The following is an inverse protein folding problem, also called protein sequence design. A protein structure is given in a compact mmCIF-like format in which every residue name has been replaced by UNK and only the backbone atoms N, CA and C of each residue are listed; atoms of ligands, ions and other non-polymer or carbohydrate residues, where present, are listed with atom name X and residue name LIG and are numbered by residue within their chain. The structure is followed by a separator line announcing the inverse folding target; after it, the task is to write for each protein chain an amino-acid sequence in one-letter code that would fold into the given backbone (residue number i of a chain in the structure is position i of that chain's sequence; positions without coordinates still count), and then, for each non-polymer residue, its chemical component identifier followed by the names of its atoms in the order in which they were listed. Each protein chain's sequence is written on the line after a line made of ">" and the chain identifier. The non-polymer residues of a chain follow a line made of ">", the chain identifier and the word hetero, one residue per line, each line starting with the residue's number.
data_IF_580907844123
#
_entry.id   IF_580907844123
#
_cell.length_a   1.000
_cell.length_b   1.000
_cell.length_c   1.000
_cell.angle_alpha   90.00
_cell.angle_beta   90.00
_cell.angle_gamma   90.00
#
_symmetry.space_group_name_H-M   'P 1'
#
loop_
_entity.id
_entity.type
_entity.pdbx_description
1 polymer ?
#
# COMPACT_ATOMS: atom_id res chain seq x y z
N UNK A 1 -6.84 61.02 -22.18
CA UNK A 1 -8.15 60.03 -22.42
C UNK A 1 -8.16 58.88 -22.00
N UNK A 2 -8.68 58.13 -21.04
CA UNK A 2 -7.89 57.20 -20.01
C UNK A 2 -9.45 56.20 -20.53
N UNK A 3 -8.86 54.54 -21.00
CA UNK A 3 -10.20 53.77 -21.42
C UNK A 3 -10.02 52.94 -20.21
N UNK A 4 -11.41 53.19 -19.85
CA UNK A 4 -11.89 52.25 -18.81
C UNK A 4 -12.10 51.20 -19.46
N UNK A 5 -11.10 50.24 -18.32
CA UNK A 5 -11.19 48.72 -18.79
C UNK A 5 -12.39 48.29 -18.48
N UNK A 6 -13.05 47.67 -19.10
CA UNK A 6 -14.17 47.10 -18.57
C UNK A 6 -14.08 45.48 -18.27
N UNK A 7 -14.24 45.26 -16.93
CA UNK A 7 -13.79 43.44 -16.56
C UNK A 7 -15.01 42.54 -17.00
N UNK A 8 -16.39 43.25 -17.91
CA UNK A 8 -16.49 41.66 -17.85
C UNK A 8 -16.61 41.08 -19.51
N UNK A 9 -15.19 41.44 -19.72
CA UNK A 9 -14.92 40.58 -21.34
C UNK A 9 -14.52 39.15 -21.03
N UNK A 10 -15.14 37.93 -21.53
CA UNK A 10 -15.14 37.32 -21.59
C UNK A 10 -13.64 36.11 -21.79
N UNK A 11 -12.10 36.91 -21.72
CA UNK A 11 -11.24 36.35 -21.96
C UNK A 11 -10.65 36.38 -20.05
N UNK A 12 -11.21 36.70 -19.50
CA UNK A 12 -10.91 35.90 -18.17
C UNK A 12 -11.72 34.71 -17.47
N UNK A 13 -11.08 33.59 -17.48
CA UNK A 13 -11.79 32.39 -16.54
C UNK A 13 -12.74 32.83 -15.41
N UNK A 14 -13.86 32.81 -15.69
CA UNK A 14 -14.42 33.12 -14.17
C UNK A 14 -13.99 32.12 -13.44
N UNK A 15 -13.65 32.50 -12.03
CA UNK A 15 -13.21 32.10 -11.07
C UNK A 15 -14.30 31.38 -10.51
N UNK A 16 -14.27 29.86 -10.58
CA UNK A 16 -15.60 29.05 -10.38
C UNK A 16 -16.19 29.27 -8.43
N UNK A 17 -16.87 29.94 -8.56
CA UNK A 17 -17.98 30.34 -6.99
C UNK A 17 -17.27 29.29 -5.91
N UNK A 18 -16.55 29.93 -5.47
CA UNK A 18 -15.86 29.51 -3.96
C UNK A 18 -16.66 28.70 -3.12
N UNK A 19 -16.38 26.82 -3.43
CA UNK A 19 -17.45 26.21 -3.06
C UNK A 19 -17.31 26.01 -1.88
N UNK A 20 -18.60 26.39 -0.76
CA UNK A 20 -18.15 25.66 0.49
C UNK A 20 -17.94 24.57 0.89
N UNK A 21 -17.00 23.83 0.34
CA UNK A 21 -16.45 22.69 0.81
C UNK A 21 -16.07 22.71 2.35
N UNK A 22 -16.71 22.60 2.90
CA UNK A 22 -16.14 21.66 4.43
C UNK A 22 -14.86 20.88 4.11
N UNK A 23 -13.78 21.76 4.21
CA UNK A 23 -12.46 21.76 4.56
C UNK A 23 -12.07 20.88 5.31
N UNK A 24 -12.59 19.58 5.29
CA UNK A 24 -12.49 18.35 6.44
C UNK A 24 -10.44 18.52 6.01
N UNK A 25 -9.78 18.93 7.22
CA UNK A 25 -8.02 18.28 7.27
C UNK A 25 -8.42 16.97 7.13
N UNK A 26 -7.69 16.00 5.68
CA UNK A 26 -7.58 15.36 5.99
C UNK A 26 -6.41 14.33 6.49
N UNK A 27 -5.53 15.52 7.16
CA UNK A 27 -4.04 15.26 7.75
C UNK A 27 -4.59 14.89 9.34
N UNK A 28 -5.25 15.87 9.96
CA UNK A 28 -5.82 16.07 11.60
C UNK A 28 -6.30 14.29 11.77
N UNK A 29 -7.98 14.17 10.99
CA UNK A 29 -8.29 13.11 11.15
C UNK A 29 -7.72 11.86 10.62
N UNK A 30 -6.28 11.92 9.66
CA UNK A 30 -4.99 10.97 9.26
C UNK A 30 -4.27 10.29 10.75
N UNK A 31 -3.89 11.47 11.26
CA UNK A 31 -2.99 10.95 12.35
C UNK A 31 -3.63 10.14 13.60
N UNK A 32 -4.76 10.92 13.69
CA UNK A 32 -6.16 10.39 15.13
C UNK A 32 -6.34 8.63 14.65
N UNK A 33 -6.97 8.23 13.35
CA UNK A 33 -7.29 7.44 12.50
C UNK A 33 -6.12 5.87 12.54
N UNK A 34 -4.83 6.84 12.23
CA UNK A 34 -3.92 5.95 12.63
C UNK A 34 -3.41 5.79 14.30
N UNK A 35 -3.87 6.65 15.05
CA UNK A 35 -3.56 6.58 16.63
C UNK A 35 -4.52 5.40 16.97
N UNK A 36 -5.82 5.65 16.41
CA UNK A 36 -7.39 4.54 17.10
C UNK A 36 -6.77 3.24 16.25
N UNK A 37 -6.32 3.27 15.37
CA UNK A 37 -6.30 1.60 14.55
C UNK A 37 -5.31 1.12 15.41
N UNK A 38 -3.99 1.61 15.44
CA UNK A 38 -3.13 0.69 16.46
C UNK A 38 -3.40 0.25 18.15
N UNK A 39 -4.49 1.29 18.29
CA UNK A 39 -5.32 1.38 19.82
C UNK A 39 -6.01 0.04 19.96
N UNK A 40 -7.07 -0.10 18.73
CA UNK A 40 -8.58 -1.12 18.71
C UNK A 40 -7.62 -2.60 18.27
N UNK A 41 -6.45 -2.84 17.56
CA UNK A 41 -5.83 -3.37 16.90
C UNK A 41 -5.19 -4.99 18.42
N UNK A 42 -4.58 -3.49 18.97
CA UNK A 42 -3.76 -4.83 20.28
C UNK A 42 -4.66 -5.06 21.43
N UNK A 43 -3.94 -5.94 21.45
CA UNK A 43 -5.21 -6.93 23.13
C UNK A 43 -4.95 -6.44 24.42
N UNK A 44 -4.22 -5.24 24.55
CA UNK A 44 -4.18 -4.13 25.44
C UNK A 44 -5.66 -3.69 25.50
N UNK A 45 -6.39 -3.37 24.56
CA UNK A 45 -7.89 -2.44 24.49
C UNK A 45 -8.72 -3.44 25.20
N UNK A 46 -9.08 -4.85 24.91
CA UNK A 46 -9.53 -5.97 25.17
C UNK A 46 -9.09 -5.98 26.82
N UNK A 47 -7.90 -6.10 27.22
CA UNK A 47 -7.96 -6.37 28.57
C UNK A 47 -8.36 -5.06 29.39
N UNK A 48 -7.92 -3.95 28.88
CA UNK A 48 -8.72 -2.78 29.60
C UNK A 48 -10.16 -2.74 29.74
N UNK A 49 -10.97 -3.09 28.36
CA UNK A 49 -12.43 -3.16 28.27
C UNK A 49 -13.37 -4.04 29.92
N UNK A 50 -12.24 -5.19 29.67
CA UNK A 50 -12.44 -6.41 30.43
C UNK A 50 -12.86 -6.38 31.88
N UNK A 51 -11.40 -5.19 32.03
CA UNK A 51 -11.49 -4.96 33.48
C UNK A 51 -12.08 -3.89 33.88
N UNK A 52 -12.34 -3.11 33.22
CA UNK A 52 -13.44 -1.62 33.23
C UNK A 52 -14.76 -2.66 33.59
N UNK A 53 -15.09 -3.92 32.91
CA UNK A 53 -16.72 -4.24 33.46
C UNK A 53 -16.65 -4.71 34.51
N UNK A 54 -15.84 -5.83 34.59
CA UNK A 54 -15.52 -6.61 36.05
C UNK A 54 -15.28 -4.98 37.08
N UNK A 55 -14.60 -4.76 36.93
CA UNK A 55 -14.81 -3.23 37.98
C UNK A 55 -15.89 -2.47 38.33
N UNK A 56 -16.98 -2.14 37.47
CA UNK A 56 -18.06 -1.73 37.39
C UNK A 56 -18.89 -3.06 37.75
N UNK A 57 -18.81 -4.08 37.64
CA UNK A 57 -20.21 -5.15 38.79
C UNK A 57 -19.13 -5.38 39.82
N UNK A 58 -18.29 -5.34 40.53
CA UNK A 58 -17.67 -5.55 41.45
C UNK A 58 -18.05 -3.97 42.68
N UNK A 59 -18.03 -3.26 41.45
CA UNK A 59 -18.33 -1.96 42.36
C UNK A 59 -20.02 -1.21 42.45
N UNK A 60 -20.77 -2.02 41.82
CA UNK A 60 -22.52 -2.05 42.12
C UNK A 60 -22.58 -3.17 42.85
N UNK A 61 -22.18 -4.32 43.00
CA UNK A 61 -22.41 -5.11 43.44
C UNK A 61 -21.81 -5.23 45.17
N UNK A 62 -20.26 -4.71 45.43
CA UNK A 62 -20.33 -4.41 46.88
C UNK A 62 -20.64 -3.00 47.83
N UNK A 63 -20.87 -2.70 46.64
CA UNK A 63 -21.27 -0.69 47.36
C UNK A 63 -22.68 -1.27 48.47
N UNK A 64 -22.41 -0.50 49.41
CA UNK A 64 -23.93 -0.53 50.37
C UNK A 64 -25.13 0.01 49.49
N UNK A 65 -26.66 -0.56 50.28
CA UNK A 65 -27.41 -0.27 49.13
C UNK A 65 -27.69 1.04 49.17
N UNK A 66 -27.15 2.12 49.50
CA UNK A 66 -27.08 3.50 49.72
C UNK A 66 -26.42 4.39 48.36
N UNK A 67 -25.15 3.32 48.06
CA UNK A 67 -24.37 3.93 46.64
C UNK A 67 -24.54 2.97 45.42
N UNK A 68 -25.39 2.02 45.78
CA UNK A 68 -25.36 1.17 44.46
C UNK A 68 -26.13 2.06 43.06
N UNK A 69 -25.50 2.40 42.45
CA UNK A 69 -25.45 3.19 41.19
C UNK A 69 -26.32 2.28 40.40
N UNK A 70 -26.11 1.01 40.17
CA UNK A 70 -27.02 0.71 38.66
C UNK A 70 -26.93 -1.38 39.44
N UNK A 71 -28.10 -1.31 39.78
CA UNK A 71 -28.74 -2.86 40.02
C UNK A 71 -29.11 -3.95 39.51
N UNK A 72 -28.59 -5.26 39.66
CA UNK A 72 -28.95 -6.08 38.79
C UNK A 72 -30.25 -5.93 38.10
N UNK A 73 -30.47 -5.43 36.60
CA UNK A 73 -29.94 -6.67 35.62
C UNK A 73 -28.21 -5.53 35.33
N UNK A 74 -28.10 -4.36 35.73
CA UNK A 74 -27.45 -3.69 35.41
C UNK A 74 -27.44 -2.35 33.73
N UNK A 75 -28.77 -1.87 34.48
CA UNK A 75 -28.93 -1.53 33.34
C UNK A 75 -28.59 0.01 32.59
N UNK A 76 -27.69 0.65 33.09
CA UNK A 76 -26.73 1.37 32.63
C UNK A 76 -25.37 0.63 31.91
N UNK A 77 -24.91 0.29 32.32
CA UNK A 77 -23.71 -1.01 31.71
C UNK A 77 -24.26 -1.68 30.48
N UNK A 78 -25.55 -1.90 30.67
CA UNK A 78 -26.09 -2.50 28.97
C UNK A 78 -26.59 -1.39 28.20
N UNK A 79 -27.07 -0.22 28.70
CA UNK A 79 -26.95 1.12 27.80
C UNK A 79 -25.73 1.91 27.22
N UNK A 80 -24.51 1.46 28.50
CA UNK A 80 -23.43 2.68 27.77
C UNK A 80 -22.72 1.22 26.66
N UNK A 81 -22.49 0.14 26.50
CA UNK A 81 -22.53 -1.43 26.00
C UNK A 81 -23.30 -0.92 24.67
N UNK A 82 -24.44 -0.80 24.63
CA UNK A 82 -25.42 -0.86 23.29
C UNK A 82 -24.82 0.44 22.40
N UNK A 83 -24.69 1.70 23.22
CA UNK A 83 -24.23 2.96 22.71
C UNK A 83 -22.91 2.68 22.01
N UNK A 84 -22.11 1.88 22.93
CA UNK A 84 -20.43 1.75 22.41
C UNK A 84 -20.27 1.33 21.24
N UNK A 85 -20.96 0.39 20.96
CA UNK A 85 -21.15 -0.60 19.82
C UNK A 85 -22.02 0.03 18.58
N UNK A 86 -23.21 0.73 19.00
CA UNK A 86 -23.68 1.92 17.90
C UNK A 86 -22.59 3.25 17.59
N UNK A 87 -22.02 3.41 18.19
CA UNK A 87 -21.12 4.43 17.55
C UNK A 87 -19.69 3.92 17.19
N UNK A 88 -19.49 2.54 17.60
CA UNK A 88 -18.06 2.16 16.98
C UNK A 88 -18.78 1.41 15.56
N UNK A 89 -19.60 1.44 14.96
CA UNK A 89 -19.93 1.21 13.45
C UNK A 89 -19.40 1.69 12.40
N UNK A 90 -20.01 3.35 13.08
CA UNK A 90 -19.71 4.65 11.77
C UNK A 90 -18.08 4.82 12.08
N UNK A 91 -17.40 5.02 13.15
CA UNK A 91 -16.25 5.22 12.88
C UNK A 91 -15.59 4.27 12.08
N UNK A 92 -15.76 3.14 12.74
CA UNK A 92 -14.96 1.57 11.85
C UNK A 92 -15.35 2.36 10.17
N UNK A 93 -16.37 2.26 9.83
CA UNK A 93 -16.23 2.68 8.48
C UNK A 93 -16.11 3.70 7.92
N UNK A 94 -15.55 4.67 8.80
CA UNK A 94 -14.62 6.14 8.43
C UNK A 94 -13.45 5.59 8.30
N UNK A 95 -12.78 4.51 9.16
CA UNK A 95 -11.33 4.08 9.52
C UNK A 95 -11.28 3.14 8.15
N UNK A 96 -12.18 2.37 7.74
CA UNK A 96 -12.40 1.52 6.47
C UNK A 96 -12.14 1.97 5.00
N UNK A 97 -12.89 3.41 4.66
CA UNK A 97 -13.12 3.65 3.52
C UNK A 97 -11.71 4.77 3.82
N UNK A 98 -10.94 5.06 4.73
CA UNK A 98 -9.50 5.49 4.12
C UNK A 98 -8.58 4.85 3.93
N UNK A 99 -8.59 3.11 4.76
CA UNK A 99 -7.74 2.41 4.83
C UNK A 99 -7.95 1.67 2.94
N UNK A 100 -9.49 1.75 2.15
CA UNK A 100 -9.59 1.61 0.98
C UNK A 100 -8.87 2.11 -0.07
N UNK A 101 -9.50 3.61 0.39
CA UNK A 101 -8.77 4.78 -0.29
C UNK A 101 -7.11 4.33 -0.97
N UNK A 102 -6.68 4.32 0.51
CA UNK A 102 -4.70 3.71 0.55
C UNK A 102 -4.90 3.01 -0.62
N UNK A 103 -5.51 1.85 -0.07
CA UNK A 103 -5.16 0.37 -0.96
C UNK A 103 -5.62 0.85 -2.45
N UNK A 104 -6.05 1.25 -2.95
CA UNK A 104 -6.76 1.59 -4.17
C UNK A 104 -5.65 2.34 -4.81
N UNK A 105 -4.99 3.29 -4.23
CA UNK A 105 -3.77 4.12 -4.68
C UNK A 105 -2.78 3.09 -4.87
N UNK A 106 -2.12 2.32 -3.43
CA UNK A 106 -1.22 1.33 -3.66
C UNK A 106 -1.14 0.31 -4.73
N UNK A 107 -2.84 -0.18 -4.94
CA UNK A 107 -2.88 -1.28 -5.72
C UNK A 107 -2.62 -0.49 -7.60
N UNK A 108 -2.91 0.50 -7.50
CA UNK A 108 -2.85 1.41 -9.43
C UNK A 108 -1.03 1.49 -9.55
N UNK A 109 -0.70 2.12 -8.35
CA UNK A 109 1.07 1.97 -8.66
C UNK A 109 1.54 0.80 -8.34
N UNK A 110 1.31 -0.61 -8.05
CA UNK A 110 1.63 -1.70 -7.98
C UNK A 110 1.54 -2.47 -9.52
N UNK A 111 0.42 -2.11 -10.18
CA UNK A 111 0.07 -2.50 -11.83
C UNK A 111 0.92 -1.77 -12.11
N UNK A 112 1.28 -0.31 -12.27
CA UNK A 112 1.88 0.54 -13.11
C UNK A 112 3.53 -0.47 -12.88
N UNK A 113 4.02 -0.34 -11.65
CA UNK A 113 5.10 -1.08 -11.38
C UNK A 113 5.08 -2.63 -12.13
N UNK A 114 4.31 -3.75 -11.71
CA UNK A 114 4.26 -4.73 -12.97
C UNK A 114 4.45 -4.58 -14.07
N UNK A 115 3.48 -3.89 -14.77
CA UNK A 115 3.82 -3.36 -16.42
C UNK A 115 4.69 -2.91 -16.76
N UNK A 116 5.47 -2.13 -16.32
CA UNK A 116 7.22 -1.48 -16.44
C UNK A 116 7.62 -3.30 -16.43
N UNK A 117 7.78 -3.42 -15.10
CA UNK A 117 8.99 -4.96 -14.93
C UNK A 117 8.39 -5.98 -15.91
N UNK A 118 7.05 -6.25 -16.53
CA UNK A 118 6.87 -7.29 -17.45
C UNK A 118 7.68 -6.56 -18.71
N UNK A 119 7.35 -5.42 -19.50
CA UNK A 119 8.04 -4.79 -20.39
C UNK A 119 9.83 -4.87 -20.10
N UNK A 120 10.33 -4.48 -19.36
CA UNK A 120 11.37 -4.64 -19.01
C UNK A 120 12.53 -6.64 -19.31
N UNK A 121 11.34 -7.29 -18.52
CA UNK A 121 11.12 -8.05 -18.62
C UNK A 121 11.48 -9.05 -20.53
N UNK A 122 10.69 -8.74 -20.98
CA UNK A 122 9.88 -9.11 -22.20
C UNK A 122 11.91 -8.15 -23.14
N UNK A 123 12.10 -7.00 -22.92
CA UNK A 123 12.77 -6.27 -23.42
C UNK A 123 14.91 -7.16 -23.12
N UNK A 124 14.52 -7.55 -21.87
CA UNK A 124 16.16 -7.96 -21.53
C UNK A 124 15.31 -9.72 -22.14
N UNK A 125 14.80 -10.40 -22.05
CA UNK A 125 14.76 -11.93 -22.86
C UNK A 125 14.49 -11.71 -24.43
N UNK A 126 14.31 -10.35 -25.31
CA UNK A 126 14.82 -10.66 -26.68
C UNK A 126 16.12 -9.98 -26.59
N UNK A 127 16.88 -9.60 -25.80
CA UNK A 127 18.25 -8.82 -26.09
C UNK A 127 18.90 -10.64 -25.68
N UNK A 128 18.42 -11.38 -24.56
CA UNK A 128 18.87 -12.80 -24.51
C UNK A 128 19.25 -13.62 -25.67
N UNK A 129 18.15 -13.68 -26.39
CA UNK A 129 17.56 -14.50 -27.62
C UNK A 129 18.79 -13.77 -28.80
N UNK A 130 18.83 -12.28 -29.01
CA UNK A 130 19.72 -11.93 -30.43
C UNK A 130 21.65 -12.14 -29.82
N UNK A 131 21.64 -12.35 -28.31
CA UNK A 131 22.73 -12.50 -28.11
C UNK A 131 23.58 -14.07 -27.60
N UNK A 132 22.33 -15.06 -27.50
CA UNK A 132 22.49 -16.32 -27.63
C UNK A 132 22.47 -16.57 -29.42
N UNK A 133 22.08 -16.08 -30.10
CA UNK A 133 21.65 -16.08 -31.53
C UNK A 133 23.14 -15.63 -32.09
N UNK A 134 23.85 -14.35 -31.54
CA UNK A 134 25.34 -14.09 -31.86
C UNK A 134 26.51 -14.62 -31.43
N UNK A 135 26.00 -15.09 -30.15
CA UNK A 135 27.34 -16.49 -29.54
C UNK A 135 27.07 -17.90 -30.37
N UNK A 136 25.85 -18.30 -30.82
CA UNK A 136 25.64 -19.53 -31.77
C UNK A 136 26.67 -19.69 -32.79
N UNK A 137 26.45 -18.25 -33.50
CA UNK A 137 27.11 -17.96 -35.61
C UNK A 137 28.32 -17.83 -34.89
N UNK A 138 29.10 -16.81 -33.96
CA UNK A 138 29.84 -17.07 -33.44
C UNK A 138 30.94 -18.39 -33.26
N UNK A 139 30.14 -19.67 -32.54
CA UNK A 139 30.96 -20.95 -32.70
C UNK A 139 30.16 -21.68 -33.01
N UNK A 140 30.48 -21.74 -34.61
CA UNK A 140 29.64 -22.83 -35.66
C UNK A 140 30.54 -23.77 -35.27
N UNK A 141 30.02 -25.17 -35.11
CA UNK A 141 30.94 -26.46 -35.18
C UNK A 141 32.34 -26.13 -35.89
N UNK A 142 31.63 -25.88 -37.57
CA UNK A 142 33.01 -25.94 -38.12
C UNK A 142 34.05 -25.00 -38.33
N UNK A 143 34.00 -23.58 -37.31
CA UNK A 143 34.77 -23.08 -37.31
C UNK A 143 36.08 -23.66 -36.37
N UNK A 144 35.33 -23.65 -34.81
CA UNK A 144 36.10 -24.69 -33.90
C UNK A 144 36.90 -26.12 -34.83
N UNK A 145 35.87 -26.71 -35.55
CA UNK A 145 36.65 -27.98 -36.28
C UNK A 145 37.84 -27.45 -36.95
N UNK A 146 37.35 -26.09 -37.58
CA UNK A 146 38.47 -25.91 -38.71
C UNK A 146 39.88 -25.77 -37.85
N UNK A 147 39.85 -25.09 -36.99
CA UNK A 147 40.75 -24.41 -35.78
C UNK A 147 41.24 -25.44 -35.22
N UNK A 148 40.42 -26.11 -34.43
CA UNK A 148 41.33 -27.56 -34.18
C UNK A 148 41.81 -28.49 -34.95
N UNK A 149 41.35 -28.52 -36.08
CA UNK A 149 42.34 -30.05 -37.56
C UNK A 149 43.39 -28.81 -38.13
N UNK A 150 43.32 -27.41 -37.79
CA UNK A 150 44.64 -26.97 -38.49
C UNK A 150 46.00 -26.36 -37.50
N UNK A 151 45.09 -26.40 -36.36
CA UNK A 151 46.50 -26.69 -34.89
C UNK A 151 46.96 -28.31 -34.37
N UNK A 152 46.05 -29.29 -35.53
CA UNK A 152 46.50 -30.59 -35.29
C UNK A 152 47.32 -30.89 -36.30
N UNK A 153 47.04 -30.37 -37.55
CA UNK A 153 47.66 -30.17 -38.56
C UNK A 153 49.28 -29.11 -38.38
N UNK A 154 49.35 -28.32 -37.65
CA UNK A 154 50.62 -27.53 -37.46
C UNK A 154 51.41 -28.44 -36.55
N UNK A 155 50.64 -29.10 -35.59
CA UNK A 155 51.45 -30.03 -34.85
C UNK A 155 52.44 -31.21 -35.33
N UNK A 156 51.33 -31.83 -36.12
CA UNK A 156 51.63 -33.40 -36.62
C UNK A 156 53.06 -32.78 -37.83
N UNK A 157 52.93 -31.52 -37.94
CA UNK A 157 54.15 -31.01 -39.24
C UNK A 157 55.06 -30.87 -38.04
N UNK A 158 55.04 -30.11 -36.99
CA UNK A 158 55.89 -29.82 -36.17
C UNK A 158 56.64 -31.04 -35.75
N UNK A 159 56.06 -32.08 -35.54
CA UNK A 159 56.57 -33.57 -35.33
C UNK A 159 57.71 -34.22 -36.27
N UNK A 160 56.81 -34.17 -37.58
CA UNK A 160 57.43 -34.56 -38.74
C UNK A 160 58.48 -34.24 -39.06
N UNK A 161 58.75 -32.65 -39.18
CA UNK A 161 59.87 -32.23 -38.83
C UNK A 161 61.33 -32.23 -38.51
N UNK A 162 60.62 -32.87 -37.21
CA UNK A 162 61.93 -32.96 -35.97
C UNK A 162 62.60 -34.37 -36.01
N UNK A 163 62.27 -35.13 -37.07
CA UNK A 163 62.68 -36.95 -36.75
C UNK A 163 63.50 -36.69 -38.27
#
# INVERSE_FOLDING_TARGET
>A
MAKKINKNSLEYPREARRTLKPSYDPEAFGRWSERFARFLGTARFLVFMTGFVIFWIVWNSLAPNDLKFDHYPFIFLTLLLSLQASYAAPLILLAQNRQADRDRVQGNEDREREERNMADTEYLTRELASLRSAIGEVTTRDYLHSEIADAIEEIVKKLNKKS
#
